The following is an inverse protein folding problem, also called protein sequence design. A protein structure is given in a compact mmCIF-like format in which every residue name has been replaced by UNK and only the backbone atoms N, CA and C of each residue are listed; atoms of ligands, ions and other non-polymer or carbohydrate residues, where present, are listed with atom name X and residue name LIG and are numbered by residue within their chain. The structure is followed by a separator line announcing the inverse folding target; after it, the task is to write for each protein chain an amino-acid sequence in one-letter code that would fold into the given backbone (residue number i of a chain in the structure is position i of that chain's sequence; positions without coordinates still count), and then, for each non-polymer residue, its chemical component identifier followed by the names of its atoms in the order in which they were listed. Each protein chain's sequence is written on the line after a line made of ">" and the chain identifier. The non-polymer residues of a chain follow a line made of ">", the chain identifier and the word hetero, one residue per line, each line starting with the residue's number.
data_IF_447644386541
#
_entry.id   IF_447644386541
#
_cell.length_a   1.000
_cell.length_b   1.000
_cell.length_c   1.000
_cell.angle_alpha   90.00
_cell.angle_beta   90.00
_cell.angle_gamma   90.00
#
_symmetry.space_group_name_H-M   'P 1'
#
loop_
_entity.id
_entity.type
_entity.pdbx_description
1 polymer ?
#
# COMPACT_ATOMS: atom_id res chain seq x y z
N UNK A 1 41.17 -2.26 52.07
CA UNK A 1 41.46 -3.70 51.36
C UNK A 1 40.44 -3.49 50.26
N UNK A 2 40.82 -3.20 48.91
CA UNK A 2 39.87 -2.67 47.92
C UNK A 2 40.06 -4.21 47.20
N UNK A 3 38.42 -5.40 46.76
CA UNK A 3 38.03 -6.30 45.99
C UNK A 3 38.90 -6.50 44.71
N UNK A 4 39.68 -7.59 44.68
CA UNK A 4 40.56 -8.05 43.24
C UNK A 4 39.21 -8.65 41.80
N UNK A 5 38.88 -7.81 41.70
CA UNK A 5 37.55 -8.06 39.96
C UNK A 5 37.83 -7.20 38.99
N UNK A 6 38.82 -6.86 38.76
CA UNK A 6 38.25 -5.70 36.92
C UNK A 6 37.27 -6.73 36.48
N UNK A 7 36.21 -6.36 36.16
CA UNK A 7 35.66 -7.20 35.18
C UNK A 7 35.24 -5.45 34.74
N UNK A 8 36.15 -5.48 33.01
CA UNK A 8 35.78 -4.58 32.21
C UNK A 8 35.22 -5.29 31.30
N UNK A 9 33.48 -4.28 32.13
CA UNK A 9 32.77 -4.67 31.06
C UNK A 9 33.32 -4.44 29.28
N UNK A 10 32.96 -5.59 28.60
CA UNK A 10 33.17 -5.30 26.80
C UNK A 10 32.12 -4.41 26.94
N UNK A 11 32.43 -3.44 26.08
CA UNK A 11 31.55 -2.27 25.15
C UNK A 11 30.55 -3.13 24.89
N UNK A 12 29.18 -3.74 25.17
CA UNK A 12 28.58 -4.44 23.93
C UNK A 12 28.39 -3.71 22.72
N UNK A 13 29.03 -4.17 21.68
CA UNK A 13 29.30 -3.78 19.81
C UNK A 13 28.00 -4.30 20.10
N UNK A 14 27.27 -2.75 19.39
CA UNK A 14 26.05 -2.80 18.73
C UNK A 14 26.36 -3.59 16.96
N UNK A 15 26.27 -4.64 17.07
CA UNK A 15 26.04 -5.16 15.93
C UNK A 15 25.30 -4.82 14.97
N UNK A 16 26.31 -3.73 13.94
CA UNK A 16 25.01 -2.94 12.82
C UNK A 16 25.54 -4.51 11.75
N UNK A 17 24.23 -5.02 11.59
CA UNK A 17 23.88 -5.75 10.93
C UNK A 17 24.63 -5.29 9.17
N UNK A 18 25.45 -4.86 9.10
CA UNK A 18 25.83 -4.35 7.86
C UNK A 18 26.77 -5.39 7.45
N UNK A 19 25.86 -6.63 7.29
CA UNK A 19 25.97 -7.66 6.32
C UNK A 19 25.90 -8.01 5.11
N UNK A 20 27.10 -7.87 3.72
CA UNK A 20 26.49 -7.51 2.24
C UNK A 20 24.93 -8.39 2.20
N UNK A 21 24.87 -9.45 2.70
CA UNK A 21 23.66 -10.51 2.44
C UNK A 21 22.49 -9.58 3.19
N UNK A 22 22.26 -8.55 3.62
CA UNK A 22 21.04 -8.37 4.47
C UNK A 22 20.82 -7.32 3.63
N UNK A 23 19.15 -6.90 3.68
CA UNK A 23 18.58 -5.75 3.17
C UNK A 23 17.86 -5.15 4.50
N UNK A 24 18.34 -3.22 5.14
CA UNK A 24 16.94 -2.86 5.81
C UNK A 24 16.37 -2.10 5.17
N UNK A 25 15.37 -2.92 4.71
CA UNK A 25 14.26 -2.18 3.95
C UNK A 25 12.90 -1.18 4.73
N UNK A 26 12.98 -0.06 4.99
CA UNK A 26 12.25 0.73 5.91
C UNK A 26 10.89 0.96 4.50
N UNK A 27 9.53 0.45 5.32
CA UNK A 27 7.99 0.62 4.32
C UNK A 27 7.67 1.59 4.79
N UNK A 28 7.09 3.04 4.33
CA UNK A 28 6.37 3.81 4.28
C UNK A 28 4.84 2.85 4.43
N UNK A 29 3.62 3.25 5.44
CA UNK A 29 2.72 2.50 5.41
C UNK A 29 1.50 3.33 4.75
N UNK A 30 0.33 3.83 5.04
CA UNK A 30 -0.85 4.24 4.63
C UNK A 30 -1.15 5.05 5.32
N UNK A 31 -1.26 5.19 6.57
CA UNK A 31 -1.01 5.55 7.69
C UNK A 31 -0.13 6.68 8.26
N UNK A 32 0.89 6.68 7.14
CA UNK A 32 2.21 7.64 7.54
C UNK A 32 2.83 6.98 8.68
N UNK A 33 2.88 5.79 8.81
CA UNK A 33 3.67 5.10 10.18
C UNK A 33 4.56 4.58 8.80
N UNK A 34 5.99 4.09 9.38
CA UNK A 34 6.74 2.75 8.91
C UNK A 34 6.70 2.01 9.51
N UNK A 35 7.11 0.92 8.83
CA UNK A 35 8.02 -0.79 9.51
C UNK A 35 8.90 -0.85 9.15
N UNK A 36 9.86 -1.15 9.70
CA UNK A 36 11.22 -1.58 9.15
C UNK A 36 11.73 -3.18 9.20
N UNK A 37 11.98 -3.40 8.38
CA UNK A 37 12.11 -5.02 8.57
C UNK A 37 13.91 -5.17 7.98
N UNK A 38 14.64 -6.08 8.58
CA UNK A 38 15.62 -6.98 8.04
C UNK A 38 15.31 -8.22 7.03
N UNK A 39 15.55 -8.18 5.50
CA UNK A 39 15.55 -9.27 4.23
C UNK A 39 16.91 -9.47 4.00
N UNK A 40 16.61 -10.79 3.22
CA UNK A 40 17.74 -10.87 2.49
C UNK A 40 18.26 -10.36 1.11
N UNK A 41 18.92 -10.30 0.96
CA UNK A 41 19.68 -9.47 -0.42
C UNK A 41 18.87 -10.62 -1.91
N UNK A 42 18.24 -11.68 -1.22
CA UNK A 42 17.59 -12.30 -2.45
C UNK A 42 16.28 -12.31 -2.12
N UNK A 43 15.81 -11.74 -0.96
CA UNK A 43 14.15 -11.51 -0.71
C UNK A 43 13.96 -10.93 -1.74
N UNK A 44 12.89 -11.28 -2.27
CA UNK A 44 11.62 -10.88 -3.32
C UNK A 44 11.15 -9.84 -2.82
N UNK A 45 10.41 -9.02 -3.69
CA UNK A 45 8.76 -8.17 -3.15
C UNK A 45 8.06 -8.81 -2.54
N UNK A 46 7.36 -10.11 -2.90
CA UNK A 46 6.41 -10.86 -2.13
C UNK A 46 6.87 -10.96 -1.05
N UNK A 47 7.78 -11.72 -0.49
CA UNK A 47 8.13 -11.68 0.71
C UNK A 47 8.27 -10.58 1.20
N UNK A 48 8.82 -9.37 1.18
CA UNK A 48 8.50 -8.59 1.80
C UNK A 48 7.09 -7.85 2.03
N UNK A 49 6.30 -8.01 0.97
CA UNK A 49 4.37 -7.59 1.21
C UNK A 49 4.42 -8.77 2.27
N UNK A 50 4.46 -9.61 1.88
CA UNK A 50 3.50 -10.90 3.26
C UNK A 50 4.11 -10.00 4.43
N UNK A 51 5.69 -9.66 4.48
CA UNK A 51 6.04 -9.65 6.11
C UNK A 51 5.15 -8.60 6.37
N UNK A 52 5.36 -7.50 5.83
CA UNK A 52 4.24 -6.25 5.81
C UNK A 52 2.69 -6.77 6.41
N UNK A 53 2.20 -7.37 5.09
CA UNK A 53 0.73 -7.88 5.53
C UNK A 53 0.23 -8.18 6.91
N UNK A 54 1.45 -9.61 7.33
CA UNK A 54 1.52 -10.15 8.51
C UNK A 54 1.56 -9.15 9.67
N UNK A 55 2.50 -8.08 9.37
CA UNK A 55 2.30 -7.23 10.46
C UNK A 55 1.40 -5.96 10.87
N UNK A 56 0.77 -6.18 9.58
CA UNK A 56 -0.95 -5.69 9.54
C UNK A 56 -2.01 -6.96 9.67
N UNK A 57 -1.91 -7.84 9.65
CA UNK A 57 -2.57 -8.62 9.95
C UNK A 57 -3.85 -9.15 8.87
N UNK A 58 -3.32 -8.69 7.53
CA UNK A 58 -4.18 -8.35 6.12
C UNK A 58 -4.27 -9.87 5.62
N UNK A 59 -4.87 -10.41 5.31
CA UNK A 59 -5.02 -11.64 4.72
C UNK A 59 -5.67 -11.19 3.07
N UNK A 60 -6.52 -10.65 2.93
CA UNK A 60 -6.51 -10.11 1.49
C UNK A 60 -5.49 -9.37 0.62
N UNK A 61 -4.01 -9.92 0.31
CA UNK A 61 -3.18 -9.48 0.43
C UNK A 61 -3.14 -8.94 -1.09
N UNK A 62 -4.03 -9.21 -1.93
CA UNK A 62 -3.78 -9.35 -3.50
C UNK A 62 -3.96 -8.18 -3.92
N UNK A 63 -4.95 -7.41 -2.96
CA UNK A 63 -5.29 -5.75 -3.53
C UNK A 63 -3.86 -4.82 -2.97
N UNK A 64 -2.74 -5.26 -2.39
CA UNK A 64 -1.91 -4.20 -2.59
C UNK A 64 -0.48 -4.85 -3.26
N UNK A 65 0.38 -3.75 -3.08
CA UNK A 65 1.70 -4.34 -3.65
C UNK A 65 2.47 -2.99 -2.50
N UNK A 66 4.40 -3.18 -3.27
CA UNK A 66 4.98 -1.81 -3.01
C UNK A 66 5.30 -1.28 -4.00
N UNK A 67 5.93 -0.47 -3.78
CA UNK A 67 6.20 1.11 -4.79
C UNK A 67 7.52 2.12 -4.29
N UNK A 68 7.89 2.28 -5.43
CA UNK A 68 9.27 2.93 -4.87
C UNK A 68 9.11 4.48 -6.02
N UNK A 69 10.02 5.67 -5.42
CA UNK A 69 10.83 6.46 -6.99
C UNK A 69 11.66 6.10 -7.76
N UNK A 70 11.47 5.84 -8.65
CA UNK A 70 12.69 5.99 -9.42
C UNK A 70 13.74 6.88 -9.58
N UNK A 71 14.52 7.32 -10.19
CA UNK A 71 15.73 7.85 -10.75
C UNK A 71 15.32 8.88 -11.38
N UNK A 72 14.09 9.09 -12.34
CA UNK A 72 13.57 9.81 -12.89
C UNK A 72 12.53 10.66 -12.06
N UNK A 73 12.25 10.17 -10.74
CA UNK A 73 11.35 11.00 -9.69
C UNK A 73 9.75 10.56 -9.90
N UNK A 74 9.44 9.12 -10.50
CA UNK A 74 8.31 8.55 -10.75
C UNK A 74 8.24 7.26 -10.15
N UNK A 75 6.30 7.55 -9.51
CA UNK A 75 6.54 6.19 -8.85
C UNK A 75 6.47 4.78 -10.16
N UNK A 76 7.07 3.66 -9.46
CA UNK A 76 6.97 2.28 -9.70
C UNK A 76 6.60 1.21 -9.15
N UNK A 77 5.66 0.28 -9.39
CA UNK A 77 5.40 -0.48 -8.41
C UNK A 77 6.92 -1.52 -8.41
N UNK A 78 6.95 -2.25 -6.83
CA UNK A 78 8.16 -3.48 -7.46
C UNK A 78 7.35 -4.24 -8.06
N UNK A 79 8.89 -5.68 -9.25
CA UNK A 79 8.22 -6.40 -9.51
C UNK A 79 7.81 -7.56 -7.95
N UNK A 80 7.15 -8.26 -7.56
CA UNK A 80 7.02 -9.17 -6.62
C UNK A 80 7.91 -9.79 -6.56
N UNK A 81 8.17 -10.70 -7.95
CA UNK A 81 8.84 -11.80 -8.33
C UNK A 81 10.42 -11.72 -8.70
N UNK A 82 10.74 -10.17 -8.21
CA UNK A 82 12.37 -10.06 -8.22
C UNK A 82 13.06 -9.66 -6.50
N UNK A 83 14.24 -9.49 -6.34
CA UNK A 83 14.80 -9.31 -5.41
C UNK A 83 14.21 -7.94 -5.20
N UNK A 84 13.97 -7.32 -3.92
CA UNK A 84 13.44 -6.22 -3.62
C UNK A 84 14.93 -5.50 -4.03
N UNK A 85 16.28 -5.89 -3.48
CA UNK A 85 16.82 -4.52 -3.18
C UNK A 85 18.18 -4.99 -4.62
N UNK A 86 17.63 -5.77 -4.92
CA UNK A 86 18.23 -5.33 -6.55
C UNK A 86 17.41 -4.53 -7.72
N UNK A 87 16.33 -4.49 -7.14
CA UNK A 87 15.33 -3.34 -7.67
C UNK A 87 16.02 -2.23 -7.69
N UNK A 88 16.00 -1.88 -5.89
CA UNK A 88 16.09 -0.10 -5.44
C UNK A 88 17.32 0.01 -5.63
N UNK A 89 18.83 -1.15 -5.69
CA UNK A 89 19.80 -0.59 -5.83
C UNK A 89 19.96 -0.21 -7.66
N UNK A 90 19.06 -0.42 -8.33
CA UNK A 90 19.35 -0.64 -9.87
C UNK A 90 18.25 1.02 -10.33
N UNK A 91 17.61 1.33 -9.48
CA UNK A 91 15.99 2.01 -10.10
C UNK A 91 15.75 2.76 -9.58
N UNK A 92 15.86 3.04 -7.86
CA UNK A 92 15.24 3.87 -7.03
C UNK A 92 16.61 5.22 -6.85
N UNK A 93 15.81 5.77 -6.28
CA UNK A 93 16.41 7.34 -6.03
C UNK A 93 17.02 7.21 -4.60
N UNK A 94 15.88 6.53 -3.86
CA UNK A 94 16.49 6.19 -2.44
C UNK A 94 15.63 4.95 -1.87
N UNK A 95 16.66 3.92 -0.82
CA UNK A 95 15.84 2.88 -0.70
C UNK A 95 14.60 3.07 0.57
N UNK A 96 13.65 3.54 0.04
CA UNK A 96 12.53 3.90 0.38
C UNK A 96 11.68 3.62 -0.58
N UNK A 97 10.56 2.63 0.36
CA UNK A 97 9.52 1.74 -0.59
C UNK A 97 8.31 2.31 0.62
N UNK A 98 6.76 2.08 -0.11
CA UNK A 98 5.28 2.58 0.20
C UNK A 98 4.95 1.20 -0.30
N UNK A 99 3.90 1.24 0.70
CA UNK A 99 2.89 -0.01 0.64
C UNK A 99 2.16 1.09 0.21
N UNK A 100 1.16 0.40 -0.97
CA UNK A 100 -0.13 0.55 -1.31
C UNK A 100 -0.73 0.04 -2.41
N UNK A 101 -2.19 0.59 -2.26
CA UNK A 101 -3.43 -0.43 -3.24
C UNK A 101 -2.66 -0.34 -4.63
N UNK A 102 -2.82 -1.53 -5.50
CA UNK A 102 -2.32 -1.73 -6.44
C UNK A 102 -3.76 -2.61 -7.35
N UNK A 103 -4.62 -3.39 -6.81
CA UNK A 103 -5.75 -3.37 -7.27
C UNK A 103 -7.14 -2.80 -6.90
N UNK A 104 -7.91 -2.19 -7.43
CA UNK A 104 -8.58 -1.72 -6.94
C UNK A 104 -10.27 -2.39 -7.70
N UNK A 105 -11.26 -2.32 -6.10
CA UNK A 105 -12.45 -3.37 -7.18
C UNK A 105 -13.55 -2.38 -7.25
N UNK A 106 -14.67 -2.72 -7.78
CA UNK A 106 -15.59 -1.77 -7.92
C UNK A 106 -17.03 -1.56 -7.08
N UNK A 107 -16.41 -2.42 -6.33
CA UNK A 107 -17.70 -2.41 -4.93
C UNK A 107 -16.78 -3.10 -3.84
N UNK A 108 -17.04 -1.96 -2.47
CA UNK A 108 -16.84 -2.57 -1.54
C UNK A 108 -17.25 -3.59 -0.57
N UNK A 109 -18.31 -4.55 -1.20
CA UNK A 109 -18.81 -5.43 -0.90
C UNK A 109 -17.59 -6.72 -1.10
N UNK A 110 -16.74 -6.36 -1.85
CA UNK A 110 -15.55 -7.10 -2.48
C UNK A 110 -14.42 -7.24 -1.39
N UNK A 111 -14.47 -6.23 -0.59
CA UNK A 111 -13.53 -6.27 0.42
C UNK A 111 -14.26 -6.92 1.93
N UNK A 112 -13.76 -7.73 2.14
CA UNK A 112 -13.78 -9.23 3.68
C UNK A 112 -13.52 -8.83 4.81
N UNK A 113 -12.33 -8.15 5.02
CA UNK A 113 -11.70 -7.54 6.09
C UNK A 113 -11.96 -6.37 6.38
N UNK A 114 -12.33 -6.19 8.00
CA UNK A 114 -12.25 -4.54 8.11
C UNK A 114 -11.02 -3.66 7.74
N UNK A 115 -9.86 -4.63 8.37
CA UNK A 115 -8.72 -3.77 8.09
C UNK A 115 -8.64 -3.57 6.90
N UNK A 116 -9.08 -4.38 5.50
CA UNK A 116 -8.81 -4.39 4.03
C UNK A 116 -9.10 -3.04 4.06
N UNK A 117 -10.23 -2.84 4.48
CA UNK A 117 -11.36 -1.41 4.40
C UNK A 117 -10.45 -0.05 4.66
N UNK A 118 -9.87 -0.43 5.64
CA UNK A 118 -9.48 0.92 6.10
C UNK A 118 -8.00 1.17 5.58
N UNK A 119 -7.51 -0.05 4.94
CA UNK A 119 -6.26 0.62 4.18
C UNK A 119 -6.60 1.30 2.71
N UNK A 120 -7.78 0.69 2.30
CA UNK A 120 -8.79 1.48 1.31
C UNK A 120 -8.90 2.98 1.49
N UNK A 121 -9.12 2.87 2.68
CA UNK A 121 -9.65 4.56 2.91
C UNK A 121 -8.77 4.90 3.21
N UNK A 122 -7.74 4.68 3.56
CA UNK A 122 -6.12 5.73 4.01
C UNK A 122 -5.51 5.80 2.57
N UNK A 123 -5.58 4.96 1.72
CA UNK A 123 -5.24 4.79 -0.05
C UNK A 123 -6.19 6.12 -0.51
N UNK A 124 -7.69 6.00 -0.53
CA UNK A 124 -8.27 6.69 -1.18
C UNK A 124 -8.34 8.21 -0.33
N UNK A 125 -8.15 8.52 0.90
CA UNK A 125 -7.79 9.44 1.47
C UNK A 125 -6.43 10.14 0.74
N UNK A 126 -5.33 9.82 0.69
CA UNK A 126 -4.48 10.10 0.15
C UNK A 126 -4.27 10.94 -1.23
N UNK A 127 -4.92 9.61 -2.00
CA UNK A 127 -5.72 9.68 -3.54
C UNK A 127 -6.29 11.07 -3.78
N UNK A 128 -7.17 11.40 -3.05
CA UNK A 128 -7.87 12.62 -2.90
C UNK A 128 -7.65 13.91 -3.00
N UNK A 129 -6.50 14.12 -1.53
CA UNK A 129 -5.54 15.11 -0.99
C UNK A 129 -4.65 15.22 -1.86
N UNK A 130 -3.77 14.60 -2.38
CA UNK A 130 -2.99 14.55 -3.43
C UNK A 130 -2.76 15.07 -4.98
N UNK A 131 -4.92 14.80 -4.80
CA UNK A 131 -5.32 15.30 -6.11
C UNK A 131 -5.05 14.29 -7.42
N UNK A 132 -4.77 13.41 -7.40
CA UNK A 132 -4.99 11.97 -8.22
C UNK A 132 -6.25 11.65 -8.37
N UNK A 133 -7.73 11.57 -7.53
CA UNK A 133 -8.81 11.40 -7.93
C UNK A 133 -9.36 13.18 -7.59
N UNK A 134 -9.59 13.69 -9.19
CA UNK A 134 -10.45 14.71 -9.43
C UNK A 134 -11.78 14.62 -8.49
N UNK A 135 -11.85 16.07 -7.87
CA UNK A 135 -13.56 16.24 -7.14
C UNK A 135 -13.72 17.10 -7.49
N UNK A 136 -14.82 17.66 -6.95
CA UNK A 136 -15.42 18.77 -7.20
C UNK A 136 -15.73 19.50 -5.14
N UNK A 137 -15.78 20.69 -5.40
CA UNK A 137 -16.04 21.62 -3.70
C UNK A 137 -16.56 20.74 -2.98
N UNK A 138 -17.86 20.45 -3.29
CA UNK A 138 -18.99 19.86 -2.41
C UNK A 138 -19.12 18.35 -2.36
N UNK A 139 -18.15 17.39 -3.37
CA UNK A 139 -17.53 16.18 -2.51
C UNK A 139 -16.31 16.63 -1.58
N UNK A 140 -15.82 17.18 -2.13
CA UNK A 140 -14.49 17.10 -1.27
C UNK A 140 -14.72 17.29 0.21
N UNK A 141 -16.22 18.31 0.14
CA UNK A 141 -16.60 19.18 2.26
C UNK A 141 -17.07 17.85 1.99
N UNK A 142 -18.18 17.11 1.20
CA UNK A 142 -18.61 15.89 2.15
C UNK A 142 -17.65 14.73 2.11
N UNK A 143 -16.77 14.42 1.57
CA UNK A 143 -15.60 12.93 2.03
C UNK A 143 -14.64 14.00 3.09
N UNK A 144 -14.59 15.27 3.43
CA UNK A 144 -13.80 15.54 4.64
C UNK A 144 -14.27 15.55 5.76
N UNK A 145 -15.94 15.32 5.64
CA UNK A 145 -16.96 15.43 6.78
C UNK A 145 -16.46 13.53 7.49
N UNK A 146 -16.97 13.51 6.24
CA UNK A 146 -16.57 11.86 6.53
C UNK A 146 -15.40 10.97 7.17
N UNK A 147 -14.51 11.81 6.66
CA UNK A 147 -12.77 11.50 7.29
C UNK A 147 -12.75 11.89 8.89
N UNK A 148 -13.40 13.21 9.05
CA UNK A 148 -13.35 13.58 10.31
C UNK A 148 -14.00 12.79 11.53
N UNK A 149 -15.31 12.09 10.80
CA UNK A 149 -15.60 11.30 11.32
C UNK A 149 -15.13 9.80 11.45
N UNK A 150 -14.57 9.37 10.76
CA UNK A 150 -14.05 8.19 10.56
C UNK A 150 -12.23 8.70 11.76
N UNK A 151 -11.58 9.61 11.61
CA UNK A 151 -10.19 9.68 12.19
C UNK A 151 -10.33 10.36 13.34
N UNK A 152 -11.88 10.97 13.86
CA UNK A 152 -11.63 11.33 15.23
C UNK A 152 -13.02 10.94 16.02
N UNK A 153 -13.71 10.04 15.43
CA UNK A 153 -14.79 10.18 16.12
C UNK A 153 -16.06 10.72 16.41
N UNK A 154 -16.66 10.87 17.36
CA UNK A 154 -18.14 11.68 17.46
C UNK A 154 -17.12 13.12 17.62
N UNK A 155 -18.18 13.86 16.98
CA UNK A 155 -17.96 15.44 17.05
C UNK A 155 -18.18 16.38 18.38
N UNK A 156 -18.83 15.19 19.70
CA UNK A 156 -18.52 15.63 21.28
C UNK A 156 -17.36 15.36 22.33
N UNK A 157 -16.40 14.82 21.41
CA UNK A 157 -15.17 14.46 21.81
C UNK A 157 -14.15 15.41 22.27
N UNK A 158 -14.61 16.87 21.28
CA UNK A 158 -13.59 18.40 21.54
C UNK A 158 -14.63 19.23 22.12
N UNK A 159 -13.95 19.95 22.68
CA UNK A 159 -14.66 21.58 23.37
C UNK A 159 -14.54 22.73 22.34
N UNK A 160 -13.71 22.48 21.31
CA UNK A 160 -13.86 23.35 19.57
C UNK A 160 -13.74 22.78 18.32
N UNK A 161 -14.44 23.04 17.02
CA UNK A 161 -13.69 22.64 16.25
C UNK A 161 -12.88 22.81 15.22
N UNK A 162 -11.58 23.91 16.30
CA UNK A 162 -10.68 24.44 15.76
C UNK A 162 -9.54 23.80 15.00
N UNK A 163 -9.97 22.21 15.73
CA UNK A 163 -8.82 20.96 15.34
C UNK A 163 -8.64 20.99 13.72
N UNK A 164 -10.14 21.31 13.09
CA UNK A 164 -10.18 20.99 11.84
C UNK A 164 -9.32 21.66 11.20
N UNK A 165 -8.88 22.89 11.31
CA UNK A 165 -8.04 24.30 10.72
C UNK A 165 -6.74 23.14 10.87
N UNK A 166 -6.33 22.32 11.58
CA UNK A 166 -5.22 21.79 11.51
C UNK A 166 -4.82 20.41 10.58
N UNK A 167 -6.06 19.97 10.23
CA UNK A 167 -6.41 18.82 9.69
C UNK A 167 -6.09 19.07 7.98
N UNK A 168 -5.71 18.31 7.37
CA UNK A 168 -5.19 18.10 5.59
C UNK A 168 -6.73 17.76 5.38
N UNK A 169 -7.54 18.72 5.22
CA UNK A 169 -9.08 18.31 4.67
C UNK A 169 -9.28 18.47 3.62
N UNK A 170 -8.53 19.11 2.22
CA UNK A 170 -9.37 19.18 0.90
C UNK A 170 -7.51 19.08 0.37
N UNK A 171 -7.77 19.25 -0.53
CA UNK A 171 -6.59 18.88 -1.91
C UNK A 171 -5.65 19.96 -1.59
N UNK A 172 -4.37 19.81 -1.76
CA UNK A 172 -3.24 21.04 -1.09
C UNK A 172 -3.16 22.11 -1.81
N UNK A 173 -3.62 21.68 -3.59
CA UNK A 173 -3.69 23.02 -4.30
C UNK A 173 -4.95 23.58 -5.16
N UNK A 174 -6.39 22.98 -3.49
CA UNK A 174 -7.48 23.94 -4.23
C UNK A 174 -7.84 25.11 -3.77
N UNK A 175 -7.96 25.26 -2.36
CA UNK A 175 -8.21 26.48 -1.34
C UNK A 175 -7.18 27.87 -1.20
N UNK A 176 -6.69 28.80 -2.06
CA UNK A 176 -6.02 29.70 -2.14
C UNK A 176 -6.52 30.76 -1.34
N UNK A 177 -7.88 30.87 -1.34
CA UNK A 177 -8.54 32.16 -0.60
C UNK A 177 -9.07 31.70 1.45
N UNK A 178 -8.36 31.65 1.86
CA UNK A 178 -8.59 31.85 3.21
C UNK A 178 -10.25 31.67 3.68
N UNK A 179 -10.63 32.76 3.15
CA UNK A 179 -12.48 32.76 3.08
C UNK A 179 -13.08 31.57 2.79
N UNK A 180 -12.73 31.42 1.52
CA UNK A 180 -13.16 29.55 0.83
C UNK A 180 -13.09 28.81 1.92
N UNK A 181 -11.51 29.03 2.21
CA UNK A 181 -11.19 27.92 2.94
C UNK A 181 -12.06 27.46 4.67
N UNK A 182 -12.19 29.04 4.98
CA UNK A 182 -13.05 29.09 6.53
C UNK A 182 -14.45 28.58 6.01
N UNK A 183 -15.04 29.03 5.06
CA UNK A 183 -16.45 28.35 5.08
C UNK A 183 -16.50 26.74 4.85
N UNK A 184 -15.52 26.16 4.00
CA UNK A 184 -15.61 24.83 3.81
C UNK A 184 -15.67 24.08 4.92
N UNK A 185 -14.31 24.51 5.63
CA UNK A 185 -14.28 23.77 7.08
C UNK A 185 -15.51 23.88 7.62
N UNK A 186 -16.07 25.42 8.11
CA UNK A 186 -17.17 25.21 8.24
C UNK A 186 -18.35 24.52 8.16
N UNK A 187 -18.54 23.88 7.11
CA UNK A 187 -19.50 23.21 6.07
C UNK A 187 -19.06 21.41 6.76
N UNK A 188 -17.78 21.51 6.86
CA UNK A 188 -17.22 19.70 7.15
C UNK A 188 -17.91 19.40 8.72
N UNK A 189 -17.85 20.90 9.58
CA UNK A 189 -17.76 20.69 10.90
C UNK A 189 -19.73 20.17 11.28
N UNK A 190 -20.06 21.41 10.53
CA UNK A 190 -21.54 20.76 10.23
C UNK A 190 -21.97 19.68 9.49
N UNK A 191 -21.20 18.97 8.98
CA UNK A 191 -21.45 17.63 8.52
C UNK A 191 -21.11 16.51 9.30
N UNK A 192 -19.27 16.93 9.88
CA UNK A 192 -19.34 16.07 11.38
C UNK A 192 -20.48 15.86 12.08
N UNK A 193 -20.78 17.12 13.14
CA UNK A 193 -21.96 17.02 13.68
C UNK A 193 -23.27 15.89 13.41
N UNK A 194 -23.98 15.87 11.90
CA UNK A 194 -24.53 14.88 11.29
C UNK A 194 -24.25 13.82 11.24
N UNK A 195 -22.76 13.28 11.38
CA UNK A 195 -22.34 12.01 11.37
C UNK A 195 -22.35 11.23 13.01
N UNK A 196 -22.87 12.04 13.69
CA UNK A 196 -22.81 11.60 15.14
C UNK A 196 -23.20 10.26 14.98
N UNK A 197 -22.72 9.70 16.15
CA UNK A 197 -23.34 8.29 16.56
C UNK A 197 -22.76 7.14 15.29
N UNK A 198 -22.30 7.11 14.16
CA UNK A 198 -21.78 6.18 13.18
C UNK A 198 -19.78 5.82 13.99
N UNK A 199 -19.90 4.57 13.83
CA UNK A 199 -18.74 4.07 14.45
C UNK A 199 -17.98 4.83 12.52
N UNK A 200 -16.73 4.27 13.39
CA UNK A 200 -15.02 4.95 12.37
C UNK A 200 -15.47 3.94 11.33
N UNK A 201 -15.75 2.76 11.29
CA UNK A 201 -15.79 1.86 10.05
C UNK A 201 -17.46 2.13 9.29
N UNK A 202 -17.71 2.49 9.62
CA UNK A 202 -19.13 2.98 9.05
C UNK A 202 -19.06 4.05 8.20
N UNK A 203 -18.21 5.39 9.07
CA UNK A 203 -17.79 6.16 8.12
C UNK A 203 -17.03 6.32 7.46
N UNK A 204 -15.81 5.05 7.13
CA UNK A 204 -14.65 4.52 6.17
C UNK A 204 -15.55 3.73 5.24
N UNK A 205 -16.72 3.07 5.57
CA UNK A 205 -17.80 2.36 4.50
C UNK A 205 -18.11 3.61 3.33
N UNK A 206 -18.96 4.44 4.42
CA UNK A 206 -19.44 5.27 3.30
C UNK A 206 -18.34 6.39 2.32
N UNK A 207 -17.09 6.64 3.09
CA UNK A 207 -16.23 7.42 2.44
C UNK A 207 -15.53 6.60 0.87
N UNK A 208 -15.48 5.05 1.29
CA UNK A 208 -15.27 4.31 -0.05
C UNK A 208 -16.51 4.24 -1.03
N UNK A 209 -17.37 3.90 -0.53
CA UNK A 209 -18.50 3.98 -1.39
C UNK A 209 -19.08 5.23 -2.19
N UNK A 210 -18.48 6.64 -1.42
CA UNK A 210 -18.31 7.68 -2.01
C UNK A 210 -17.39 7.87 -3.58
N UNK A 211 -16.13 7.54 -3.05
CA UNK A 211 -15.01 7.97 -4.11
C UNK A 211 -14.92 6.63 -4.94
N UNK A 212 -15.38 5.33 -5.06
CA UNK A 212 -15.24 4.37 -5.73
C UNK A 212 -16.76 5.08 -6.78
N UNK A 213 -17.29 5.87 -6.79
CA UNK A 213 -18.39 6.49 -7.68
C UNK A 213 -17.45 7.32 -8.56
N UNK A 214 -16.69 8.01 -8.09
CA UNK A 214 -15.92 9.63 -9.25
C UNK A 214 -14.90 8.73 -10.06
N UNK A 215 -15.20 10.28 -10.79
CA UNK A 215 -14.11 9.70 -12.58
C UNK A 215 -12.40 9.81 -11.88
N UNK A 216 -11.73 8.85 -12.15
CA UNK A 216 -10.68 8.90 -11.75
C UNK A 216 -10.23 7.78 -10.55
N UNK A 217 -11.45 6.97 -10.06
CA UNK A 217 -11.09 6.31 -9.39
C UNK A 217 -10.39 4.53 -10.09
N UNK A 218 -8.89 3.98 -9.15
CA UNK A 218 -8.33 3.20 -9.47
C UNK A 218 -7.65 3.55 -10.98
N UNK A 219 -7.66 4.85 -11.49
CA UNK A 219 -6.75 5.35 -12.73
C UNK A 219 -5.14 5.31 -12.11
N UNK A 220 -4.75 4.10 -13.15
CA UNK A 220 -3.29 4.65 -13.00
C UNK A 220 -2.52 5.19 -14.57
N UNK A 221 -1.70 6.16 -14.61
CA UNK A 221 -1.60 7.04 -15.85
C UNK A 221 -0.28 7.08 -15.80
N UNK A 222 0.28 7.07 -17.16
CA UNK A 222 1.59 7.35 -17.87
C UNK A 222 1.94 8.37 -19.16
N UNK A 223 2.67 9.09 -18.80
CA UNK A 223 2.76 9.91 -20.32
C UNK A 223 3.61 9.34 -21.52
N UNK A 224 2.73 9.58 -22.67
CA UNK A 224 3.13 8.78 -24.24
C UNK A 224 2.75 9.89 -24.85
N UNK A 225 3.13 9.30 -26.25
CA UNK A 225 2.86 9.71 -27.59
C UNK A 225 1.84 9.16 -28.48
N UNK A 226 0.97 9.82 -29.47
CA UNK A 226 0.34 8.91 -30.12
C UNK A 226 1.22 9.11 -31.80
N UNK A 227 0.60 8.80 -32.90
CA UNK A 227 1.38 8.42 -33.55
C UNK A 227 1.42 9.70 -34.87
N UNK A 228 0.79 10.47 -34.05
CA UNK A 228 1.61 12.40 -34.41
C UNK A 228 2.25 13.03 -33.59
N UNK A 229 2.62 12.61 -33.16
CA UNK A 229 3.57 12.87 -31.88
C UNK A 229 3.04 13.80 -30.67
N UNK A 230 1.74 13.81 -30.49
CA UNK A 230 0.88 14.70 -29.90
C UNK A 230 0.89 13.73 -27.98
N UNK A 231 1.55 14.97 -27.23
CA UNK A 231 1.11 14.66 -25.80
C UNK A 231 -0.03 14.11 -25.07
N UNK A 232 0.21 12.65 -24.55
CA UNK A 232 -1.43 12.30 -24.20
C UNK A 232 -1.07 11.31 -22.60
N UNK A 233 -1.83 10.99 -22.00
CA UNK A 233 -1.64 9.93 -20.67
C UNK A 233 -2.37 9.06 -21.40
N UNK A 234 -1.86 7.68 -20.92
CA UNK A 234 -2.09 6.34 -21.27
C UNK A 234 -2.58 5.84 -19.44
N UNK A 235 -3.67 5.12 -18.95
CA UNK A 235 -3.56 4.33 -18.35
C UNK A 235 -4.82 3.19 -18.23
N UNK A 236 -4.66 2.22 -17.23
CA UNK A 236 -5.63 1.11 -17.08
C UNK A 236 -6.77 1.91 -15.90
N UNK A 237 -7.87 1.39 -16.08
CA UNK A 237 -9.14 1.04 -15.23
C UNK A 237 -9.98 -0.02 -15.47
N UNK A 238 -10.95 0.14 -14.50
CA UNK A 238 -11.58 -1.15 -14.64
C UNK A 238 -12.32 -1.41 -16.00
N UNK A 239 -12.37 -0.84 -16.64
CA UNK A 239 -13.15 -0.80 -18.16
C UNK A 239 -12.29 -1.50 -19.34
N UNK A 240 -10.90 -0.83 -19.19
CA UNK A 240 -10.42 -1.37 -20.15
C UNK A 240 -8.87 -0.06 -20.16
N UNK A 241 -8.33 0.26 -21.22
CA UNK A 241 -7.52 1.01 -21.53
C UNK A 241 -7.40 2.59 -21.83
N UNK A 242 -7.76 3.45 -20.88
CA UNK A 242 -7.87 4.87 -21.23
C UNK A 242 -6.47 5.52 -21.82
N UNK A 243 -7.08 6.85 -23.30
CA UNK A 243 -5.89 7.75 -23.54
C UNK A 243 -6.71 9.12 -23.25
N UNK A 244 -6.30 9.93 -22.41
CA UNK A 244 -6.44 11.42 -22.34
C UNK A 244 -5.44 12.13 -22.78
N UNK A 245 -6.47 12.52 -24.00
CA UNK A 245 -5.36 13.53 -24.70
C UNK A 245 -5.72 14.75 -24.08
N UNK A 246 -4.83 16.24 -24.16
CA UNK A 246 -4.94 17.30 -23.68
C UNK A 246 -6.28 18.07 -24.02
N UNK A 247 -7.14 17.62 -25.16
CA UNK A 247 -8.27 18.16 -25.91
C UNK A 247 -9.45 17.63 -25.06
N UNK A 248 -9.31 17.01 -23.65
CA UNK A 248 -10.80 16.41 -22.74
C UNK A 248 -10.91 14.77 -23.20
N UNK A 249 -10.58 14.50 -24.77
CA UNK A 249 -11.26 13.49 -25.40
C UNK A 249 -10.57 12.16 -24.27
N UNK A 250 -11.16 11.09 -23.85
CA UNK A 250 -10.95 10.06 -22.98
C UNK A 250 -11.10 8.91 -23.80
N UNK A 251 -10.68 8.63 -25.05
CA UNK A 251 -11.36 7.28 -25.82
C UNK A 251 -10.79 5.75 -24.45
N UNK A 252 -11.45 4.83 -24.22
CA UNK A 252 -11.57 3.70 -23.29
C UNK A 252 -11.45 2.49 -24.38
N UNK A 253 -10.72 1.85 -24.29
CA UNK A 253 -10.30 0.40 -25.53
C UNK A 253 -10.68 -0.47 -24.01
N UNK A 254 -12.17 -1.12 -24.46
CA UNK A 254 -12.46 -1.90 -23.29
C UNK A 254 -11.58 -3.01 -23.70
N UNK A 255 -11.77 -4.06 -22.18
CA UNK A 255 -10.89 -5.02 -22.48
C UNK A 255 -11.32 -6.30 -23.28
N UNK A 256 -13.09 -6.21 -23.11
CA UNK A 256 -13.05 -7.42 -24.44
C UNK A 256 -13.07 -7.11 -26.01
N UNK A 257 -12.31 -5.92 -26.35
CA UNK A 257 -11.83 -5.44 -27.39
C UNK A 257 -10.60 -5.42 -27.96
N UNK A 258 -9.65 -5.94 -26.80
CA UNK A 258 -8.23 -5.73 -26.43
C UNK A 258 -7.62 -7.75 -26.97
N UNK A 259 -7.26 -7.66 -27.98
CA UNK A 259 -7.10 -9.32 -28.10
C UNK A 259 -5.80 -9.12 -27.85
N UNK A 260 -4.73 -8.53 -27.91
CA UNK A 260 -3.12 -8.30 -27.01
C UNK A 260 -2.79 -6.93 -26.84
N UNK A 261 -1.79 -7.47 -25.94
CA UNK A 261 -0.83 -6.03 -26.02
C UNK A 261 0.82 -6.56 -25.80
N UNK A 262 1.46 -5.63 -26.22
CA UNK A 262 2.94 -5.50 -26.40
C UNK A 262 3.83 -4.17 -26.25
N UNK A 263 4.74 -4.44 -26.05
CA UNK A 263 5.79 -3.68 -25.91
C UNK A 263 7.18 -3.98 -26.95
N UNK A 264 7.53 -2.76 -28.02
CA UNK A 264 8.66 -2.78 -28.54
C UNK A 264 9.37 -1.60 -28.71
N UNK A 265 10.67 -1.79 -27.95
CA UNK A 265 12.07 -0.95 -27.85
C UNK A 265 10.90 0.89 -26.99
N UNK A 266 10.99 1.51 -27.14
CA UNK A 266 10.37 2.83 -26.47
C UNK A 266 8.65 2.61 -26.91
N UNK A 267 7.95 1.55 -27.45
CA UNK A 267 6.89 1.66 -28.01
C UNK A 267 5.97 0.64 -27.26
N UNK A 268 4.82 1.30 -26.52
CA UNK A 268 3.58 -0.15 -26.18
C UNK A 268 2.26 0.45 -27.17
N UNK A 269 1.98 -1.03 -27.24
CA UNK A 269 0.94 -0.89 -28.42
C UNK A 269 -0.36 -2.14 -27.73
N UNK A 270 -1.30 -1.95 -28.84
CA UNK A 270 -2.62 -2.36 -28.29
C UNK A 270 -3.18 -3.31 -29.83
N UNK A 271 -3.38 -4.16 -30.08
CA UNK A 271 -4.20 -5.13 -30.59
C UNK A 271 -5.31 -5.30 -30.53
N UNK A 272 -6.52 -4.66 -31.53
CA UNK A 272 -7.86 -4.44 -31.39
C UNK A 272 -8.30 -5.87 -31.80
N UNK A 273 -9.66 -6.52 -31.59
CA UNK A 273 -9.89 -8.14 -31.45
C UNK A 273 -11.27 -7.54 -33.02
N UNK A 274 -11.26 -6.34 -33.42
CA UNK A 274 -11.70 -6.03 -34.68
C UNK A 274 -11.38 -5.16 -35.66
N UNK A 275 -10.08 -5.01 -35.61
CA UNK A 275 -8.96 -4.31 -36.41
C UNK A 275 -8.04 -4.89 -36.59
N UNK A 276 -7.37 -4.40 -37.77
CA UNK A 276 -6.27 -5.64 -38.24
C UNK A 276 -5.08 -4.51 -37.54
N UNK A 277 -5.12 -3.35 -37.19
CA UNK A 277 -4.32 -1.81 -36.89
C UNK A 277 -3.79 -2.38 -35.66
N UNK A 278 -2.70 -2.11 -35.56
CA UNK A 278 -2.25 -1.76 -34.15
C UNK A 278 -1.65 -0.15 -33.34
N UNK A 279 -2.57 -0.31 -32.73
CA UNK A 279 -2.59 1.24 -31.83
C UNK A 279 -1.09 1.40 -31.19
N UNK A 280 -0.35 2.34 -31.53
CA UNK A 280 1.44 2.06 -31.11
C UNK A 280 1.08 3.87 -29.97
N UNK A 281 1.89 4.00 -29.02
CA UNK A 281 2.14 5.13 -27.96
C UNK A 281 3.47 4.96 -27.61
N UNK A 282 4.21 6.00 -28.16
CA UNK A 282 5.73 6.36 -28.35
C UNK A 282 5.62 6.87 -26.15
N UNK A 283 6.71 6.40 -25.76
CA UNK A 283 6.72 6.15 -24.40
C UNK A 283 8.49 6.70 -24.33
N UNK A 284 8.87 7.20 -22.88
CA UNK A 284 9.67 8.11 -23.20
C UNK A 284 11.39 7.23 -23.50
N UNK A 285 11.48 6.11 -22.77
CA UNK A 285 12.02 4.72 -23.14
C UNK A 285 11.60 3.62 -22.56
N UNK A 286 12.88 2.65 -23.34
CA UNK A 286 12.07 1.06 -23.33
C UNK A 286 11.82 -0.03 -21.95
N UNK A 287 12.47 1.04 -20.80
CA UNK A 287 11.92 1.06 -19.31
C UNK A 287 10.89 1.20 -19.08
N UNK A 288 9.87 2.20 -19.64
CA UNK A 288 8.44 2.90 -19.47
C UNK A 288 7.78 2.17 -20.54
N UNK A 289 8.23 1.68 -21.42
CA UNK A 289 6.76 1.22 -22.14
C UNK A 289 6.85 -0.58 -21.64
N UNK A 290 7.92 -1.46 -21.52
CA UNK A 290 7.96 -2.53 -20.64
C UNK A 290 7.41 -2.49 -19.06
N UNK A 291 7.53 -1.50 -18.42
CA UNK A 291 6.71 -1.18 -17.32
C UNK A 291 5.40 -1.01 -17.39
N UNK A 292 4.93 0.00 -18.49
CA UNK A 292 3.34 0.48 -18.82
C UNK A 292 2.99 -0.94 -19.03
N UNK A 293 3.31 -1.49 -20.00
CA UNK A 293 2.94 -2.83 -20.83
C UNK A 293 2.76 -4.16 -19.62
N UNK A 294 3.61 -4.41 -18.36
CA UNK A 294 3.17 -5.01 -16.99
C UNK A 294 2.01 -4.72 -16.25
N UNK A 295 2.02 -3.30 -16.11
CA UNK A 295 1.20 -2.59 -15.37
C UNK A 295 0.03 -3.11 -15.69
N UNK A 296 -0.56 -2.73 -17.30
CA UNK A 296 -2.12 -2.60 -17.99
C UNK A 296 -2.10 -4.13 -18.70
N UNK A 297 -1.05 -5.43 -18.45
CA UNK A 297 -1.80 -6.89 -18.76
C UNK A 297 -2.57 -7.30 -17.63
N UNK A 298 -3.75 -8.20 -17.54
CA UNK A 298 -4.61 -8.43 -16.85
C UNK A 298 -3.83 -9.61 -15.73
N UNK A 299 -3.94 -9.33 -14.70
CA UNK A 299 -3.75 -10.16 -13.89
C UNK A 299 -4.62 -11.26 -13.73
N UNK A 300 -4.17 -12.73 -13.54
CA UNK A 300 -5.00 -13.66 -14.06
C UNK A 300 -6.23 -13.57 -13.09
N UNK A 301 -7.32 -13.96 -13.52
CA UNK A 301 -8.23 -13.92 -12.72
C UNK A 301 -8.51 -14.55 -11.32
N UNK A 302 -7.28 -15.74 -11.10
CA UNK A 302 -7.43 -16.42 -10.11
C UNK A 302 -7.32 -15.34 -8.41
N UNK A 303 -6.91 -13.97 -8.34
CA UNK A 303 -6.98 -12.94 -7.80
C UNK A 303 -8.55 -12.45 -7.55
N UNK A 304 -9.30 -11.84 -8.54
CA UNK A 304 -10.79 -12.12 -8.06
C UNK A 304 -11.88 -12.90 -7.75
N UNK A 305 -11.58 -13.98 -7.46
CA UNK A 305 -12.51 -14.88 -6.74
C UNK A 305 -12.04 -15.04 -5.05
N UNK A 306 -12.76 -14.87 -4.35
CA UNK A 306 -12.54 -15.04 -2.68
C UNK A 306 -12.25 -16.32 -2.60
N UNK A 307 -11.24 -16.43 -2.13
CA UNK A 307 -10.57 -17.80 -1.40
C UNK A 307 -11.66 -18.79 -1.09
N UNK A 308 -11.19 -19.98 -1.38
CA UNK A 308 -12.13 -20.71 -1.10
C UNK A 308 -12.60 -20.78 0.53
N UNK A 309 -13.75 -20.39 0.87
CA UNK A 309 -13.55 -20.73 2.39
C UNK A 309 -13.01 -21.72 2.83
N UNK A 310 -12.01 -21.71 3.79
CA UNK A 310 -11.05 -22.81 4.13
C UNK A 310 -11.92 -23.20 5.40
N UNK A 311 -12.56 -23.96 5.29
CA UNK A 311 -13.33 -24.53 6.40
C UNK A 311 -11.60 -25.48 7.13
N UNK A 312 -11.42 -24.59 8.05
CA UNK A 312 -10.10 -25.05 8.49
C UNK A 312 -11.22 -26.36 9.80
N UNK A 313 -11.16 -27.79 9.08
CA UNK A 313 -11.71 -28.61 9.87
C UNK A 313 -9.85 -29.15 10.49
N UNK A 314 -9.53 -28.97 11.51
CA UNK A 314 -8.53 -29.43 12.24
C UNK A 314 -8.77 -31.07 12.28
N UNK A 315 -7.90 -31.78 12.05
CA UNK A 315 -8.05 -33.05 11.60
C UNK A 315 -6.48 -33.75 11.51
N UNK A 316 -5.71 -33.59 12.12
CA UNK A 316 -4.29 -34.51 12.03
C UNK A 316 -4.65 -36.22 12.36
N UNK A 317 -4.37 -36.98 10.69
CA UNK A 317 -4.10 -38.20 10.68
C UNK A 317 -3.45 -38.73 9.86
N UNK A 318 -2.76 -39.55 10.06
CA UNK A 318 -1.47 -40.25 8.98
C UNK A 318 -2.22 -41.13 7.67
N UNK A 319 -1.34 -41.42 6.59
CA UNK A 319 -1.70 -42.01 5.64
C UNK A 319 -1.56 -42.91 5.34
N UNK A 320 -2.80 -43.38 4.11
CA UNK A 320 -2.12 -44.69 3.70
C UNK A 320 -3.20 -44.57 2.07
N UNK A 321 -3.46 -45.37 0.93
CA UNK A 321 -3.63 -45.55 -0.60
C UNK A 321 -5.19 -45.18 -0.28
N UNK A 322 -5.78 -44.84 -1.45
CA UNK A 322 -5.76 -45.47 -2.71
C UNK A 322 -6.39 -45.04 -3.91
N UNK A 323 -5.93 -44.73 -5.04
CA UNK A 323 -6.10 -44.46 -6.38
C UNK A 323 -7.85 -44.22 -6.71
N UNK A 324 -8.30 -43.19 -7.43
CA UNK A 324 -9.12 -43.47 -8.40
C UNK A 324 -9.80 -42.83 -9.31
N UNK A 325 -9.26 -42.74 -10.63
CA UNK A 325 -9.53 -42.02 -12.12
C UNK A 325 -11.46 -41.76 -12.17
N UNK A 326 -11.40 -40.72 -13.13
CA UNK A 326 -12.52 -40.19 -13.94
C UNK A 326 -12.72 -39.15 -13.99
N UNK A 327 -12.37 -37.71 -14.87
CA UNK A 327 -13.17 -37.21 -16.39
C UNK A 327 -14.50 -37.39 -16.26
N UNK A 328 -14.63 -35.93 -16.45
CA UNK A 328 -15.11 -34.89 -17.26
C UNK A 328 -16.38 -35.46 -17.24
N UNK A 329 -17.86 -34.48 -16.65
CA UNK A 329 -18.79 -33.93 -17.83
C UNK A 329 -19.50 -32.11 -16.79
N UNK A 330 -19.81 -31.54 -17.57
CA UNK A 330 -20.83 -30.38 -18.19
C UNK A 330 -21.38 -29.79 -16.88
N UNK A 331 -22.17 -28.20 -17.57
CA UNK A 331 -22.67 -27.27 -17.17
C UNK A 331 -24.14 -27.42 -17.05
N UNK A 332 -24.77 -26.94 -15.70
CA UNK A 332 -25.97 -26.22 -15.69
C UNK A 332 -26.17 -25.34 -14.44
N UNK A 333 -26.82 -24.10 -14.48
CA UNK A 333 -27.89 -23.24 -13.46
C UNK A 333 -28.03 -24.27 -12.13
N UNK A 334 -27.98 -23.06 -10.97
CA UNK A 334 -28.96 -22.71 -10.39
C UNK A 334 -28.27 -22.29 -8.89
N UNK A 335 -27.59 -21.66 -8.58
CA UNK A 335 -27.35 -20.93 -6.87
C UNK A 335 -29.44 -20.82 -6.31
N UNK A 336 -29.47 -21.68 -5.33
CA UNK A 336 -30.04 -21.82 -4.46
C UNK A 336 -30.03 -21.88 -2.94
N UNK A 337 -29.04 -20.78 -2.46
CA UNK A 337 -29.05 -20.84 -1.08
C UNK A 337 -30.54 -20.42 -0.17
N UNK A 338 -31.03 -21.61 0.77
CA UNK A 338 -32.15 -21.02 1.11
C UNK A 338 -31.88 -20.95 2.63
N UNK A 339 -31.74 -19.56 2.69
CA UNK A 339 -31.85 -19.11 4.49
C UNK A 339 -32.62 -19.39 4.92
N UNK A 340 -32.19 -20.17 5.95
CA UNK A 340 -33.29 -20.85 7.85
C UNK A 340 -32.58 -19.37 8.62
N UNK A 341 -33.16 -18.99 8.76
CA UNK A 341 -33.28 -17.87 9.96
C UNK A 341 -33.92 -18.89 10.93
N UNK A 342 -33.21 -19.48 12.44
CA UNK A 342 -34.14 -19.60 13.81
C UNK A 342 -33.66 -18.83 14.53
N UNK A 343 -34.32 -17.76 15.01
CA UNK A 343 -34.50 -17.36 16.16
C UNK A 343 -35.18 -18.33 17.11
N UNK A 344 -35.09 -18.57 18.26
CA UNK A 344 -35.59 -18.87 19.29
C UNK A 344 -35.05 -17.94 20.54
N UNK A 345 -36.05 -17.23 21.49
CA UNK A 345 -36.21 -16.84 22.64
C UNK A 345 -36.21 -17.98 23.73
N UNK A 346 -36.34 -17.94 24.73
CA UNK A 346 -35.84 -16.71 25.91
C UNK A 346 -35.88 -17.66 27.10
N UNK A 347 -35.85 -16.99 28.96
CA UNK A 347 -35.60 -16.38 29.44
C UNK A 347 -34.97 -16.36 30.91
N UNK A 348 -34.83 -15.23 31.51
CA UNK A 348 -34.49 -15.00 32.95
C UNK A 348 -33.15 -14.65 33.62
N UNK A 349 -32.76 -13.43 33.93
CA UNK A 349 -33.64 -12.49 34.87
C UNK A 349 -32.18 -12.53 36.54
N UNK A 350 -31.77 -11.88 36.87
CA UNK A 350 -32.23 -10.39 37.20
C UNK A 350 -30.78 -9.89 38.57
N UNK A 351 -30.23 -8.74 38.23
CA UNK A 351 -29.78 -7.58 39.11
C UNK A 351 -28.01 -7.75 38.99
N UNK A 352 -27.91 -6.11 38.71
CA UNK A 352 -27.05 -5.39 39.78
C UNK A 352 -26.15 -4.53 39.69
N UNK A 353 -25.94 -3.44 39.21
CA UNK A 353 -25.23 -2.37 39.54
C UNK A 353 -24.17 -1.58 38.53
N UNK A 354 -24.28 -0.72 38.43
CA UNK A 354 -22.79 0.61 37.94
C UNK A 354 -21.76 -0.09 38.47
N UNK A 355 -20.23 0.37 38.00
CA UNK A 355 -19.26 0.81 38.49
C UNK A 355 -18.03 1.25 37.30
N UNK A 356 -17.62 2.30 37.01
CA UNK A 356 -16.52 2.77 36.52
C UNK A 356 -15.50 2.13 36.41
N UNK A 357 -14.61 2.38 34.84
CA UNK A 357 -12.59 1.84 35.71
C UNK A 357 -12.55 1.19 34.32
N UNK A 358 -11.91 1.57 32.88
CA UNK A 358 -10.71 2.53 32.85
C UNK A 358 -9.76 1.37 32.87
N UNK A 359 -9.11 1.98 30.91
CA UNK A 359 -7.89 1.07 30.69
C UNK A 359 -7.28 -0.21 30.84
N UNK A 360 -6.74 -0.49 29.56
CA UNK A 360 -5.90 -2.08 29.22
C UNK A 360 -5.05 -1.56 28.15
N UNK A 361 -3.71 -0.93 28.20
CA UNK A 361 -2.87 -0.94 27.45
C UNK A 361 -1.91 -2.73 27.64
N UNK A 362 -1.34 -3.01 26.39
CA UNK A 362 -0.96 -4.29 26.48
C UNK A 362 1.04 -3.71 26.15
N UNK A 363 1.15 -4.29 27.56
CA UNK A 363 2.48 -4.42 27.46
C UNK A 363 3.40 -5.80 26.69
N UNK A 364 4.34 -5.58 25.71
CA UNK A 364 4.74 -6.64 25.09
C UNK A 364 5.98 -7.60 26.48
N UNK A 365 5.92 -8.87 26.28
CA UNK A 365 6.52 -9.80 26.93
C UNK A 365 7.63 -10.70 26.41
N UNK A 366 9.09 -10.49 26.47
CA UNK A 366 10.15 -10.92 26.34
C UNK A 366 10.68 -12.14 26.96
N UNK A 367 10.10 -13.67 26.82
CA UNK A 367 10.53 -14.63 28.02
C UNK A 367 12.03 -15.33 27.16
N UNK A 368 12.90 -15.14 27.40
CA UNK A 368 14.26 -15.78 27.60
C UNK A 368 14.10 -16.95 28.30
N UNK A 369 13.93 -18.52 28.11
CA UNK A 369 14.65 -19.57 29.04
C UNK A 369 14.57 -20.44 28.40
N UNK A 370 15.50 -21.37 27.75
CA UNK A 370 15.46 -22.96 28.31
C UNK A 370 16.87 -22.91 27.74
N UNK A 371 17.90 -23.86 28.23
CA UNK A 371 19.33 -24.39 28.00
C UNK A 371 19.28 -25.85 27.54
N UNK A 372 19.48 -26.22 26.92
CA UNK A 372 19.91 -28.02 26.41
C UNK A 372 20.87 -28.12 25.51
N UNK A 373 21.96 -29.00 26.04
CA UNK A 373 23.05 -28.90 24.99
C UNK A 373 22.73 -30.42 24.02
N UNK A 374 24.00 -29.93 23.28
CA UNK A 374 24.33 -31.17 22.43
C UNK A 374 25.78 -30.94 21.87
N UNK A 375 26.50 -31.87 21.49
CA UNK A 375 27.46 -31.48 21.04
C UNK A 375 28.18 -31.53 19.76
N UNK A 376 29.07 -31.32 19.47
CA UNK A 376 30.43 -31.27 18.39
C UNK A 376 29.62 -30.89 16.75
N UNK A 377 30.62 -31.28 15.71
CA UNK A 377 32.18 -30.87 15.90
C UNK A 377 32.42 -29.33 14.87
N UNK A 378 33.40 -29.22 15.62
CA UNK A 378 34.55 -28.14 14.54
C UNK A 378 34.42 -28.76 12.94
N UNK A 379 35.38 -27.73 11.78
CA UNK A 379 36.03 -27.57 11.35
C UNK A 379 37.32 -26.44 11.07
N UNK A 380 38.53 -26.59 11.94
CA UNK A 380 39.89 -26.30 11.31
C UNK A 380 39.88 -24.48 10.17
N UNK A 381 41.32 -23.91 10.95
CA UNK A 381 41.48 -23.18 10.32
C UNK A 381 42.05 -23.48 9.30
N UNK A 382 42.45 -22.06 8.08
CA UNK A 382 43.49 -21.93 7.24
C UNK A 382 43.40 -20.76 6.72
N UNK A 383 44.03 -19.98 7.33
CA UNK A 383 44.96 -18.37 6.54
C UNK A 383 45.91 -18.86 5.96
N UNK A 384 46.04 -18.14 4.41
CA UNK A 384 47.21 -17.93 4.65
C UNK A 384 47.74 -16.00 4.31
N UNK A 385 48.77 -15.82 4.95
CA UNK A 385 49.10 -14.06 4.73
C UNK A 385 49.83 -13.90 3.48
N UNK A 386 49.34 -12.62 2.81
CA UNK A 386 50.41 -11.01 2.81
C UNK A 386 51.47 -11.47 1.42
N UNK A 387 51.11 -10.54 0.49
CA UNK A 387 51.95 -9.62 -0.02
C UNK A 387 51.35 -8.41 -0.77
N UNK A 388 51.77 -7.16 -0.02
CA UNK A 388 52.19 -5.93 -0.86
C UNK A 388 50.91 -5.01 -1.57
N UNK A 389 50.79 -4.29 -1.33
CA UNK A 389 51.72 -2.91 -1.43
C UNK A 389 51.14 -1.63 -1.21
N UNK A 390 51.67 -0.61 -0.66
CA UNK A 390 51.06 0.90 -0.39
C UNK A 390 50.65 2.13 -1.64
N UNK A 391 49.83 2.51 -1.42
CA UNK A 391 49.57 4.21 -1.70
C UNK A 391 48.73 5.06 -0.61
N UNK A 392 49.88 6.05 -0.05
CA UNK A 392 49.41 6.99 0.94
C UNK A 392 48.33 8.27 0.64
N UNK A 393 47.68 8.64 0.99
CA UNK A 393 46.92 10.60 1.63
C UNK A 393 45.82 11.04 0.39
N UNK A 394 45.54 12.02 0.62
CA UNK A 394 44.53 12.10 1.94
C UNK A 394 43.10 12.77 1.67
N UNK A 395 42.02 12.86 2.32
CA UNK A 395 41.34 13.99 2.93
C UNK A 395 39.66 13.43 2.18
N UNK A 396 38.40 13.31 2.60
CA UNK A 396 37.62 13.55 2.59
C UNK A 396 36.59 13.28 4.25
N UNK A 397 36.28 14.72 4.74
CA UNK A 397 35.15 15.29 5.60
C UNK A 397 33.97 15.54 5.07
N UNK A 398 33.07 14.52 5.69
CA UNK A 398 31.42 14.75 5.14
C UNK A 398 30.98 15.92 6.09
N UNK A 399 30.48 16.81 5.93
CA UNK A 399 29.72 17.80 6.44
C UNK A 399 28.11 17.28 6.03
N UNK A 400 27.69 16.99 7.35
CA UNK A 400 26.42 16.75 7.76
C UNK A 400 25.45 17.96 7.57
N UNK A 401 24.41 18.73 7.34
CA UNK A 401 23.53 19.27 8.18
C UNK A 401 23.45 21.05 8.08
N UNK A 402 22.60 21.76 7.01
CA UNK A 402 21.48 22.46 7.70
C UNK A 402 20.58 23.02 6.49
N UNK A 403 19.60 22.90 5.82
CA UNK A 403 18.74 23.52 5.49
C UNK A 403 17.49 24.29 6.25
N UNK A 404 18.14 25.71 6.24
CA UNK A 404 16.88 26.06 7.06
C UNK A 404 16.41 27.33 6.52
N UNK A 405 15.56 27.24 5.70
CA UNK A 405 14.75 28.17 5.12
C UNK A 405 13.99 29.36 5.95
N UNK A 406 14.66 30.37 5.68
CA UNK A 406 14.28 31.92 6.00
C UNK A 406 13.78 32.64 4.91
N UNK A 407 12.64 33.11 5.13
CA UNK A 407 12.08 34.03 4.59
C UNK A 407 12.21 35.40 4.28
N UNK A 408 12.83 35.84 3.84
CA UNK A 408 12.88 37.71 3.92
C UNK A 408 12.73 38.21 2.32
N UNK A 409 11.49 39.29 2.51
CA UNK A 409 11.16 40.32 1.52
C UNK A 409 12.21 40.88 0.31
N UNK A 410 11.44 41.77 -0.51
CA UNK A 410 12.11 42.30 -1.34
C UNK A 410 12.81 43.77 -1.15
N UNK A 411 13.73 44.50 -1.83
CA UNK A 411 13.75 45.42 -1.96
C UNK A 411 13.76 46.30 -3.49
N UNK A 412 13.25 47.54 -3.55
CA UNK A 412 13.70 48.26 -4.70
C UNK A 412 14.25 48.68 -5.10
N UNK A 413 15.13 49.07 -6.49
CA UNK A 413 15.44 50.18 -6.99
C UNK A 413 16.12 49.51 -8.26
#
# INVERSE_FOLDING_TARGET
>A
MPLPFGLKLKRTRRYTVSSKSCLVARIHLLDNGFLEFTLSVESTGQECLEAVAQRLELREITYFSLWFYNKQNQSRWVDLEKPIKKQLDKYSIEPTVYFGVVLYVPNATQLQQEITKYQYYLQLKKDILEGRIPCTLEEGIQLAGLAAQADFGDFDQYESQDFLYKCDLFPVNWIQDERMLQEATQKVALLHQKFRGFMSSEAELLYLQEVMKMEGYGHESYTAKDSQGNDLLIGACLEGIFVKHKNGRSPVFKWNDISNMSHNKSFFALELTNKEETIQFQTEDMETSKYIWRMCVPKPQHYLMPPPQLHYNGHYTEPYKSSQDNLYMNNQNGCFCRSQTSLDRAPHEYNGRMRNGSVYSAHSTNSLNNMQHFMQASPMSSNPSITGSDVVRPDYIPTNSVWRHQSTAPLQS
#
